data_IF_781943629971
#
_entry.id   IF_781943629971
#
_cell.length_a   1.000
_cell.length_b   1.000
_cell.length_c   1.000
_cell.angle_alpha   90.00
_cell.angle_beta   90.00
_cell.angle_gamma   90.00
#
_symmetry.space_group_name_H-M   'P 1'
#
loop_
_entity.id
_entity.type
_entity.pdbx_description
1 polymer ?
#
# COMPACT_ATOMS: atom_id res chain seq x y z
N UNK A 1 17.65 -6.60 -41.26
CA UNK A 1 18.44 -8.19 -40.38
C UNK A 1 17.48 -9.08 -40.80
N UNK A 2 17.59 -10.05 -41.85
CA UNK A 2 16.70 -11.65 -42.29
C UNK A 2 16.55 -12.04 -40.80
N UNK A 3 16.28 -12.70 -40.04
CA UNK A 3 15.66 -13.12 -39.43
C UNK A 3 16.04 -14.48 -39.77
N UNK A 4 17.09 -15.81 -40.09
CA UNK A 4 16.61 -17.29 -40.58
C UNK A 4 16.13 -18.14 -39.20
N UNK A 5 15.46 -18.43 -39.57
CA UNK A 5 14.14 -19.80 -38.28
C UNK A 5 15.60 -20.80 -38.23
N UNK A 6 15.62 -20.93 -36.85
CA UNK A 6 16.72 -22.11 -36.35
C UNK A 6 15.78 -23.24 -37.22
N UNK A 7 15.00 -23.96 -37.76
CA UNK A 7 14.40 -24.84 -38.51
C UNK A 7 15.82 -25.25 -39.60
N UNK A 8 16.02 -23.83 -40.68
CA UNK A 8 16.58 -23.19 -41.54
C UNK A 8 17.98 -23.65 -40.99
N UNK A 9 18.52 -22.56 -40.61
CA UNK A 9 20.09 -23.14 -39.91
C UNK A 9 20.43 -24.43 -39.61
N UNK A 10 19.57 -25.13 -39.02
CA UNK A 10 19.54 -26.55 -38.87
C UNK A 10 20.01 -27.41 -40.22
N UNK A 11 19.15 -27.37 -41.25
CA UNK A 11 19.12 -28.01 -42.72
C UNK A 11 20.84 -27.32 -42.73
N UNK A 12 21.27 -26.38 -43.15
CA UNK A 12 22.75 -25.90 -43.53
C UNK A 12 24.11 -26.86 -42.43
N UNK A 13 23.90 -27.53 -41.87
CA UNK A 13 24.60 -28.07 -40.93
C UNK A 13 23.85 -29.35 -41.01
N UNK A 14 23.63 -30.16 -41.54
CA UNK A 14 23.10 -31.64 -41.96
C UNK A 14 24.43 -32.44 -41.73
N UNK A 15 24.71 -33.46 -41.42
CA UNK A 15 25.44 -34.31 -42.12
C UNK A 15 25.93 -35.03 -43.76
N UNK A 16 26.90 -34.40 -44.31
CA UNK A 16 27.53 -34.22 -45.89
C UNK A 16 26.87 -32.77 -46.33
N UNK A 17 26.38 -31.97 -45.51
CA UNK A 17 26.48 -30.76 -46.51
C UNK A 17 27.02 -29.56 -45.39
N UNK A 18 28.09 -28.63 -46.08
CA UNK A 18 28.74 -27.71 -45.59
C UNK A 18 28.01 -26.40 -46.23
N UNK A 19 27.95 -25.54 -45.23
CA UNK A 19 26.86 -23.97 -45.32
C UNK A 19 27.99 -23.06 -46.23
N UNK A 20 27.62 -22.51 -47.40
CA UNK A 20 28.07 -21.24 -48.27
C UNK A 20 28.59 -20.23 -46.86
N UNK A 21 29.75 -19.36 -47.03
CA UNK A 21 29.79 -18.34 -46.50
C UNK A 21 28.54 -17.53 -46.08
N UNK A 22 27.84 -17.13 -47.03
CA UNK A 22 26.64 -16.46 -46.88
C UNK A 22 25.90 -16.76 -45.30
N UNK A 23 25.46 -18.22 -45.90
CA UNK A 23 24.95 -19.10 -45.06
C UNK A 23 25.38 -19.32 -42.94
N UNK A 24 26.71 -19.37 -43.30
CA UNK A 24 27.31 -19.51 -42.32
C UNK A 24 27.04 -17.81 -41.23
N UNK A 25 27.22 -16.96 -42.14
CA UNK A 25 27.07 -15.55 -41.46
C UNK A 25 25.54 -15.36 -40.96
N UNK A 26 24.86 -15.59 -41.67
CA UNK A 26 23.08 -15.63 -41.19
C UNK A 26 22.78 -16.57 -40.33
N UNK A 27 24.03 -17.59 -39.80
CA UNK A 27 23.48 -18.13 -38.63
C UNK A 27 23.98 -17.39 -37.73
N UNK A 28 24.89 -16.25 -37.73
CA UNK A 28 25.41 -15.58 -36.55
C UNK A 28 24.93 -14.53 -36.15
N UNK A 29 24.21 -13.64 -37.36
CA UNK A 29 23.53 -13.21 -37.92
C UNK A 29 21.99 -13.06 -37.06
N UNK A 30 22.01 -14.41 -36.94
CA UNK A 30 20.58 -14.85 -36.32
C UNK A 30 20.29 -15.04 -34.75
N UNK A 31 21.74 -14.77 -34.15
CA UNK A 31 21.75 -15.04 -32.70
C UNK A 31 22.02 -14.06 -32.24
N UNK A 32 21.70 -13.85 -30.88
CA UNK A 32 22.20 -11.89 -30.60
C UNK A 32 23.21 -12.53 -29.72
N UNK A 33 24.61 -11.74 -29.82
CA UNK A 33 25.41 -11.97 -28.52
C UNK A 33 25.10 -11.09 -27.79
N UNK A 34 26.34 -11.80 -26.36
CA UNK A 34 26.07 -11.11 -25.45
C UNK A 34 26.23 -9.93 -24.91
N UNK A 35 26.64 -9.27 -25.77
CA UNK A 35 27.72 -7.49 -25.71
C UNK A 35 25.82 -7.05 -26.34
N UNK A 36 24.94 -7.62 -26.84
CA UNK A 36 24.11 -6.65 -27.81
C UNK A 36 22.96 -6.55 -26.63
N UNK A 37 22.32 -5.02 -26.22
CA UNK A 37 21.35 -4.99 -25.68
C UNK A 37 20.15 -5.75 -25.98
N UNK A 38 19.28 -5.96 -24.72
CA UNK A 38 17.81 -6.53 -24.98
C UNK A 38 17.01 -5.26 -24.70
N UNK A 39 16.00 -4.63 -25.61
CA UNK A 39 14.97 -4.08 -25.41
C UNK A 39 14.03 -4.67 -24.44
N UNK A 40 13.59 -3.60 -23.51
CA UNK A 40 12.66 -4.01 -22.93
C UNK A 40 11.52 -4.31 -23.70
N UNK A 41 11.13 -3.98 -24.60
CA UNK A 41 9.92 -4.48 -25.52
C UNK A 41 10.18 -5.73 -26.02
N UNK A 42 10.87 -6.69 -25.90
CA UNK A 42 11.30 -7.74 -26.25
C UNK A 42 11.69 -8.61 -25.40
N UNK A 43 11.06 -8.86 -23.88
CA UNK A 43 11.06 -9.31 -23.14
C UNK A 43 9.76 -9.52 -22.59
N UNK A 44 8.81 -10.52 -23.44
CA UNK A 44 8.18 -11.45 -22.61
C UNK A 44 7.85 -11.44 -21.11
N UNK A 45 6.93 -10.97 -20.91
CA UNK A 45 5.80 -10.87 -19.46
C UNK A 45 6.41 -9.88 -18.46
N UNK A 46 7.62 -8.83 -19.00
CA UNK A 46 7.99 -7.59 -18.20
C UNK A 46 7.52 -7.20 -18.12
N UNK A 47 6.07 -6.45 -18.50
CA UNK A 47 4.92 -5.61 -17.98
C UNK A 47 4.28 -6.01 -16.98
N UNK A 48 4.27 -7.26 -17.21
CA UNK A 48 3.06 -8.25 -16.01
C UNK A 48 4.04 -8.22 -14.56
N UNK A 49 5.01 -8.13 -14.60
CA UNK A 49 6.30 -8.09 -13.40
C UNK A 49 5.87 -6.72 -13.06
N UNK A 50 6.19 -5.75 -13.81
CA UNK A 50 6.19 -4.45 -13.37
C UNK A 50 4.97 -3.80 -12.64
N UNK A 51 3.90 -4.34 -13.52
CA UNK A 51 2.43 -4.10 -12.77
C UNK A 51 1.96 -4.65 -11.22
N UNK A 52 3.20 -5.52 -10.53
CA UNK A 52 2.73 -6.18 -10.11
C UNK A 52 3.89 -5.60 -8.71
N UNK A 53 4.60 -4.52 -9.34
CA UNK A 53 5.25 -4.02 -8.11
C UNK A 53 4.42 -2.82 -7.91
N UNK A 54 4.58 -2.04 -6.93
CA UNK A 54 4.29 -0.54 -6.74
C UNK A 54 5.41 0.44 -6.56
N UNK A 55 5.77 1.62 -7.10
CA UNK A 55 6.33 2.39 -7.26
C UNK A 55 7.45 2.47 -6.27
N UNK A 56 8.79 2.41 -6.62
CA UNK A 56 9.55 3.32 -4.98
C UNK A 56 8.99 3.98 -4.09
N UNK A 57 8.78 5.18 -5.13
CA UNK A 57 8.59 6.87 -4.53
C UNK A 57 6.89 6.20 -3.45
N UNK A 58 6.04 5.81 -3.96
CA UNK A 58 4.58 5.29 -3.39
C UNK A 58 4.97 4.53 -2.35
N UNK A 59 5.86 3.84 -2.39
CA UNK A 59 6.12 3.07 -1.03
C UNK A 59 6.71 3.56 0.03
N UNK A 60 7.81 4.65 -0.47
CA UNK A 60 8.48 5.42 0.59
C UNK A 60 7.66 6.22 1.12
N UNK A 61 6.98 7.09 0.58
CA UNK A 61 5.91 8.20 1.11
C UNK A 61 4.69 6.97 2.05
N UNK A 62 4.56 5.85 1.59
CA UNK A 62 3.44 5.14 2.26
C UNK A 62 4.30 4.99 3.76
N UNK A 63 5.19 4.57 3.72
CA UNK A 63 5.92 4.42 5.11
C UNK A 63 5.85 5.54 6.04
N UNK A 64 6.39 6.89 5.37
CA UNK A 64 6.35 7.82 6.18
C UNK A 64 4.99 8.62 6.63
N UNK A 65 3.61 8.11 6.00
CA UNK A 65 2.70 8.67 6.63
C UNK A 65 2.19 7.77 7.75
N UNK A 66 2.41 8.82 9.28
CA UNK A 66 1.91 8.58 10.02
C UNK A 66 0.76 7.97 10.11
N UNK A 67 -0.53 8.63 8.88
CA UNK A 67 -1.73 8.25 8.93
C UNK A 67 -2.23 7.41 7.85
N UNK A 68 -1.29 6.54 7.00
CA UNK A 68 -1.55 5.86 5.96
C UNK A 68 -2.23 4.40 6.07
N UNK A 69 -3.14 4.51 7.53
CA UNK A 69 -3.93 3.65 7.70
C UNK A 69 -5.07 3.85 9.27
N UNK A 70 -5.51 5.26 9.08
CA UNK A 70 -6.34 5.11 9.95
C UNK A 70 -7.33 4.52 10.71
N UNK A 71 -7.94 3.89 9.64
CA UNK A 71 -9.52 2.98 10.65
C UNK A 71 -8.40 1.45 10.94
N UNK A 72 -7.45 1.22 10.42
CA UNK A 72 -6.50 0.33 11.07
C UNK A 72 -5.99 -0.32 12.38
N UNK A 73 -5.50 1.15 12.79
CA UNK A 73 -4.75 1.96 13.43
C UNK A 73 -5.61 2.82 15.03
N UNK A 74 -6.79 2.00 15.00
CA UNK A 74 -7.92 2.71 15.81
C UNK A 74 -7.06 3.02 17.11
N UNK A 75 -6.78 4.69 17.38
CA UNK A 75 -6.39 5.56 18.05
C UNK A 75 -6.52 4.91 19.64
N UNK A 76 -5.44 4.23 20.06
CA UNK A 76 -5.08 3.61 21.41
C UNK A 76 -6.66 3.98 22.37
N UNK A 77 -7.04 3.15 22.95
CA UNK A 77 -8.31 3.02 23.61
C UNK A 77 -7.69 3.91 25.39
N UNK A 78 -6.90 4.82 24.87
CA UNK A 78 -6.72 6.39 26.24
C UNK A 78 -7.26 7.63 26.13
N UNK A 79 -7.94 7.84 26.71
CA UNK A 79 -8.41 8.97 27.67
C UNK A 79 -7.71 9.37 27.95
N UNK A 80 -6.93 10.87 27.00
CA UNK A 80 -6.21 12.21 27.64
C UNK A 80 -6.80 12.56 29.01
N UNK A 81 -5.69 13.23 29.65
CA UNK A 81 -5.89 13.72 31.42
C UNK A 81 -7.03 15.16 30.86
N UNK A 82 -8.01 15.50 31.48
CA UNK A 82 -9.25 16.25 31.42
C UNK A 82 -10.31 15.95 30.67
N UNK A 83 -9.94 15.19 29.68
CA UNK A 83 -10.56 14.20 28.85
C UNK A 83 -12.50 13.53 29.38
N UNK A 84 -13.15 13.80 29.08
CA UNK A 84 -14.29 12.73 29.71
C UNK A 84 -15.28 11.50 28.15
N UNK A 85 -15.20 11.01 28.43
CA UNK A 85 -15.71 9.70 27.58
C UNK A 85 -17.56 9.87 27.85
N UNK A 86 -18.52 10.18 27.06
CA UNK A 86 -19.80 9.79 26.41
C UNK A 86 -20.32 8.81 26.00
N UNK A 87 -21.35 8.22 26.42
CA UNK A 87 -22.31 6.69 26.32
C UNK A 87 -23.51 7.24 25.75
N UNK A 88 -23.62 6.78 25.17
CA UNK A 88 -25.53 6.71 25.16
C UNK A 88 -26.43 6.38 25.71
N UNK A 89 -27.34 6.80 26.39
CA UNK A 89 -28.21 5.90 27.03
C UNK A 89 -29.38 5.97 26.11
N UNK A 90 -30.20 5.09 25.96
CA UNK A 90 -31.71 5.07 25.60
C UNK A 90 -32.07 6.28 26.38
N UNK A 91 -33.20 7.33 25.31
CA UNK A 91 -33.81 7.36 24.33
C UNK A 91 -32.66 8.20 23.58
N UNK A 92 -31.59 8.38 23.66
CA UNK A 92 -30.48 9.42 22.80
C UNK A 92 -29.87 8.41 22.20
N UNK A 93 -29.60 8.85 21.09
CA UNK A 93 -29.60 8.10 19.60
C UNK A 93 -28.58 8.67 19.01
N UNK A 94 -28.51 9.91 18.88
CA UNK A 94 -27.34 11.07 18.38
C UNK A 94 -25.73 10.91 18.46
N UNK A 95 -24.93 9.48 17.78
CA UNK A 95 -23.78 9.18 17.94
C UNK A 95 -22.85 10.71 17.70
N UNK A 96 -23.34 11.53 17.41
CA UNK A 96 -22.52 12.89 17.06
C UNK A 96 -22.08 13.86 18.14
N UNK A 97 -23.15 14.34 18.98
CA UNK A 97 -23.64 14.97 19.59
C UNK A 97 -23.88 14.73 21.16
N UNK A 98 -23.33 15.57 22.00
CA UNK A 98 -23.66 15.18 23.59
C UNK A 98 -24.77 15.59 23.96
N UNK A 99 -25.84 14.66 24.47
CA UNK A 99 -27.29 15.26 24.98
C UNK A 99 -27.42 14.75 26.16
N UNK A 100 -28.52 15.59 27.05
CA UNK A 100 -28.76 15.52 28.56
C UNK A 100 -28.91 13.99 28.88
N UNK A 101 -28.57 13.54 29.89
CA UNK A 101 -28.91 12.18 30.03
C UNK A 101 -27.92 10.91 30.04
N UNK A 102 -27.28 11.63 29.00
CA UNK A 102 -25.74 10.75 28.02
C UNK A 102 -24.92 10.18 29.85
N UNK A 103 -24.55 8.70 29.56
CA UNK A 103 -23.60 8.66 30.48
C UNK A 103 -22.26 9.22 30.64
N UNK A 104 -21.44 9.72 31.41
CA UNK A 104 -20.31 9.73 31.14
C UNK A 104 -19.28 9.45 32.38
N UNK A 105 -17.66 9.54 31.96
CA UNK A 105 -17.07 8.88 33.10
C UNK A 105 -15.91 9.33 32.47
N UNK A 106 -15.08 10.12 33.78
CA UNK A 106 -13.47 10.75 33.83
C UNK A 106 -12.92 10.76 34.98
N UNK A 107 -11.45 11.46 35.10
CA UNK A 107 -10.81 11.14 35.85
C UNK A 107 -10.88 13.10 36.59
N UNK A 108 -11.02 13.45 37.49
CA UNK A 108 -10.94 15.26 37.76
C UNK A 108 -10.28 14.81 38.74
N UNK A 109 -9.48 15.70 39.42
CA UNK A 109 -8.60 15.74 40.56
C UNK A 109 -8.11 14.56 41.18
N UNK A 110 -7.32 13.82 40.58
CA UNK A 110 -7.14 11.91 40.79
C UNK A 110 -8.49 11.47 41.33
N UNK A 111 -9.80 11.87 41.36
CA UNK A 111 -10.32 11.13 41.53
C UNK A 111 -11.58 10.70 40.48
N UNK A 112 -11.86 9.42 40.43
CA UNK A 112 -13.19 8.75 39.44
C UNK A 112 -14.15 9.20 39.11
N UNK A 113 -14.75 9.68 38.39
CA UNK A 113 -16.31 10.31 38.52
C UNK A 113 -17.13 9.70 37.23
N UNK A 114 -18.16 9.23 37.51
CA UNK A 114 -19.11 8.84 36.54
C UNK A 114 -20.56 9.34 36.56
N UNK A 115 -21.29 9.75 35.67
CA UNK A 115 -22.86 9.73 35.78
C UNK A 115 -23.90 10.38 35.10
N UNK A 116 -25.16 10.74 35.06
CA UNK A 116 -25.76 11.77 33.72
C UNK A 116 -25.05 12.55 33.37
N UNK A 117 -24.68 13.18 32.18
CA UNK A 117 -24.59 14.16 31.84
C UNK A 117 -25.97 15.17 32.32
N UNK A 118 -25.46 16.62 32.80
CA UNK A 118 -26.52 17.78 32.65
C UNK A 118 -27.12 18.16 32.19
N UNK A 119 -26.06 18.63 30.87
CA UNK A 119 -26.22 19.89 29.97
C UNK A 119 -25.41 20.64 30.02
N UNK A 120 -24.76 20.97 31.21
CA UNK A 120 -23.68 22.35 31.99
C UNK A 120 -22.66 22.47 30.58
N UNK A 121 -22.07 23.81 30.67
CA UNK A 121 -20.61 23.93 30.00
C UNK A 121 -19.71 22.80 30.47
N UNK A 122 -18.81 22.37 29.72
CA UNK A 122 -17.63 21.40 29.59
C UNK A 122 -16.75 22.20 30.28
N UNK A 123 -16.78 23.69 30.55
CA UNK A 123 -15.52 24.16 31.21
C UNK A 123 -15.97 24.47 32.51
N UNK A 124 -16.78 23.88 32.80
CA UNK A 124 -17.00 23.65 34.72
C UNK A 124 -15.69 22.51 35.75
N UNK A 125 -15.16 22.05 34.66
CA UNK A 125 -14.00 20.93 35.24
C UNK A 125 -13.41 22.06 35.93
N UNK A 126 -12.95 23.34 36.28
CA UNK A 126 -12.06 24.01 36.76
C UNK A 126 -12.90 24.81 38.59
N UNK A 127 -13.93 24.65 38.34
CA UNK A 127 -14.35 25.53 39.51
C UNK A 127 -15.42 25.05 40.56
N UNK A 128 -14.92 23.62 40.82
CA UNK A 128 -15.19 23.20 42.12
C UNK A 128 -14.24 22.97 42.76
N UNK A 129 -13.42 24.17 44.02
CA UNK A 129 -12.91 24.38 44.50
C UNK A 129 -13.84 24.40 45.86
#
# INVERSE_FOLDING_TARGET
>A
MAIVSLTTIKNWFKTGLVPDQNQFWDTWDSFRHKSDQIAVTDISGINGLLASKTEQEVFDNHLQDENAHPNLLLKSRCIPVGQVLFFKVAPNVNENEKEPGDYCMCWIENSFVSGNWTGSNDQLKSSYT
#
